data_IF_562689401853
#
_entry.id   IF_562689401853
#
_cell.length_a   1.000
_cell.length_b   1.000
_cell.length_c   1.000
_cell.angle_alpha   90.00
_cell.angle_beta   90.00
_cell.angle_gamma   90.00
#
_symmetry.space_group_name_H-M   'P 1'
#
loop_
_entity.id
_entity.type
_entity.pdbx_description
1 polymer ?
#
# COMPACT_ATOMS: atom_id res chain seq x y z
N UNK A 1 -3.12 -2.60 -5.91
CA UNK A 1 -2.80 -1.77 -7.36
C UNK A 1 -3.98 -1.61 -8.18
N UNK A 2 -3.83 -0.63 -8.76
CA UNK A 2 -4.86 -0.78 -10.01
C UNK A 2 -4.12 -0.72 -11.02
N UNK A 3 -4.28 -1.52 -12.15
CA UNK A 3 -3.59 -1.37 -13.97
C UNK A 3 -4.16 -0.06 -14.33
N UNK A 4 -3.41 0.09 -14.50
CA UNK A 4 -3.05 1.68 -15.72
C UNK A 4 -3.65 1.56 -17.04
N UNK A 5 -3.72 0.19 -17.55
CA UNK A 5 -3.98 -0.23 -18.96
C UNK A 5 -5.53 -0.22 -19.02
N UNK A 6 -5.93 -0.74 -17.85
CA UNK A 6 -7.75 -0.72 -17.89
C UNK A 6 -8.16 0.32 -17.12
N UNK A 7 -7.51 1.11 -16.45
CA UNK A 7 -7.96 2.21 -15.76
C UNK A 7 -7.77 3.79 -16.76
N UNK A 8 -6.86 3.44 -17.65
CA UNK A 8 -6.93 4.25 -18.53
C UNK A 8 -7.88 4.87 -19.52
N UNK A 9 -8.59 3.67 -20.25
CA UNK A 9 -9.24 3.12 -20.76
C UNK A 9 -11.16 3.02 -20.84
N UNK A 10 -11.10 2.56 -19.49
CA UNK A 10 -12.24 1.98 -19.10
C UNK A 10 -12.90 2.80 -17.77
N UNK A 11 -14.11 3.40 -18.28
CA UNK A 11 -15.33 3.48 -17.71
C UNK A 11 -15.30 2.95 -16.27
N UNK A 12 -15.67 2.11 -16.80
CA UNK A 12 -16.24 0.75 -15.87
C UNK A 12 -15.46 0.24 -14.87
N UNK A 13 -13.76 0.01 -15.33
CA UNK A 13 -12.80 -0.20 -14.32
C UNK A 13 -12.26 0.89 -13.99
N UNK A 14 -12.74 2.03 -13.57
CA UNK A 14 -12.84 3.21 -13.13
C UNK A 14 -13.03 3.35 -11.49
N UNK A 15 -15.05 2.92 -12.08
CA UNK A 15 -15.84 2.78 -11.13
C UNK A 15 -15.52 1.19 -10.12
N UNK A 16 -14.81 0.55 -10.70
CA UNK A 16 -14.56 -0.92 -9.93
C UNK A 16 -13.33 -0.64 -9.08
N UNK A 17 -12.51 -0.01 -9.48
CA UNK A 17 -11.03 0.12 -8.80
C UNK A 17 -10.89 1.36 -7.97
N UNK A 18 -11.44 2.37 -8.22
CA UNK A 18 -11.27 3.52 -7.88
C UNK A 18 -12.71 4.52 -7.29
N UNK A 19 -12.56 4.23 -5.92
CA UNK A 19 -13.20 5.06 -4.95
C UNK A 19 -13.06 5.51 -4.36
N UNK A 20 -13.51 7.07 -3.47
CA UNK A 20 -12.51 8.26 -3.04
C UNK A 20 -13.93 8.65 -2.01
N UNK A 21 -13.57 9.86 -0.80
CA UNK A 21 -13.99 10.64 -0.42
C UNK A 21 -13.20 11.80 -0.02
N UNK A 22 -13.89 13.17 0.10
CA UNK A 22 -13.42 14.42 0.82
C UNK A 22 -12.72 13.63 2.17
N UNK A 23 -12.83 12.81 3.07
CA UNK A 23 -12.14 12.55 4.09
C UNK A 23 -10.98 11.67 4.27
N UNK A 24 -10.87 11.30 3.13
CA UNK A 24 -9.93 9.83 2.23
C UNK A 24 -8.40 10.71 1.98
N UNK A 25 -7.65 11.60 2.67
CA UNK A 25 -6.74 11.97 2.68
C UNK A 25 -5.95 12.64 4.09
N UNK A 26 -4.82 12.32 3.44
CA UNK A 26 -3.72 12.25 2.27
C UNK A 26 -3.92 11.14 1.81
N UNK A 27 -4.21 10.91 0.17
CA UNK A 27 -4.73 10.11 -0.89
C UNK A 27 -3.46 9.71 -1.88
N UNK A 28 -2.76 8.26 -1.77
CA UNK A 28 -1.61 8.04 -2.44
C UNK A 28 -2.00 7.29 -3.50
N UNK A 29 -2.62 7.47 -5.33
CA UNK A 29 -3.81 6.41 -5.71
C UNK A 29 -2.22 5.20 -6.77
N UNK A 30 -1.85 4.03 -5.73
CA UNK A 30 -0.79 3.41 -6.72
C UNK A 30 -1.58 2.62 -7.91
N UNK A 31 -0.30 2.88 -8.76
CA UNK A 31 -0.86 2.10 -10.58
C UNK A 31 0.44 1.21 -10.47
N UNK A 32 -0.05 -0.08 -11.23
CA UNK A 32 0.71 -1.00 -11.87
C UNK A 32 0.88 -0.93 -13.64
N UNK A 33 1.61 -0.28 -14.33
CA UNK A 33 1.99 0.13 -15.46
C UNK A 33 3.38 -0.64 -16.32
N UNK A 34 3.14 -0.95 -17.47
CA UNK A 34 4.32 -1.08 -18.48
C UNK A 34 5.30 -0.39 -19.67
N UNK A 35 3.63 0.76 -19.14
CA UNK A 35 3.70 1.89 -20.56
C UNK A 35 4.04 3.31 -20.03
N UNK A 36 4.66 4.42 -20.26
CA UNK A 36 4.32 5.42 -19.72
C UNK A 36 3.37 6.13 -20.28
N UNK A 37 2.93 6.35 -20.92
CA UNK A 37 1.20 6.81 -21.58
C UNK A 37 -0.02 6.52 -20.58
N UNK A 38 0.10 5.16 -20.38
CA UNK A 38 -0.98 4.96 -19.81
C UNK A 38 -1.13 4.62 -18.05
N UNK A 39 0.21 5.22 -17.53
CA UNK A 39 0.16 5.75 -16.13
C UNK A 39 0.13 6.99 -16.24
N UNK A 40 0.49 7.94 -17.26
CA UNK A 40 0.55 9.21 -17.13
C UNK A 40 -1.20 9.61 -17.89
N UNK A 41 -1.72 8.76 -18.00
CA UNK A 41 -3.44 9.10 -18.30
C UNK A 41 -4.09 8.47 -17.16
N UNK A 42 -3.50 8.12 -16.30
CA UNK A 42 -4.10 7.47 -15.07
C UNK A 42 -4.00 8.56 -13.84
N UNK A 43 -2.65 8.77 -13.76
CA UNK A 43 -2.38 9.92 -12.96
C UNK A 43 -3.25 11.36 -13.30
N UNK A 44 -3.33 11.39 -14.47
CA UNK A 44 -3.97 13.00 -14.75
C UNK A 44 -5.76 12.47 -14.28
N UNK A 45 -6.17 11.33 -14.53
CA UNK A 45 -7.19 11.19 -14.23
C UNK A 45 -7.54 11.63 -12.73
N UNK A 46 -6.70 10.27 -12.01
CA UNK A 46 -7.58 10.54 -10.77
C UNK A 46 -6.62 12.24 -9.79
N UNK A 47 -5.82 12.45 -10.35
CA UNK A 47 -5.08 13.66 -10.07
C UNK A 47 -6.02 15.00 -9.00
N UNK A 48 -7.44 14.98 -9.38
CA UNK A 48 -8.11 15.88 -8.59
C UNK A 48 -8.81 15.47 -7.43
N UNK A 49 -8.82 13.73 -7.00
CA UNK A 49 -8.66 13.63 -6.31
C UNK A 49 -8.08 12.61 -4.98
N UNK A 50 -7.11 13.05 -5.27
CA UNK A 50 -5.62 12.51 -4.49
C UNK A 50 -4.77 13.19 -4.27
N UNK A 51 -3.77 13.37 -3.01
CA UNK A 51 -2.50 14.32 -2.94
C UNK A 51 -1.34 13.26 -3.74
N UNK A 52 -1.05 12.34 -4.49
CA UNK A 52 -0.59 11.43 -5.47
C UNK A 52 -0.65 10.42 -5.93
N UNK A 53 0.49 9.91 -7.10
CA UNK A 53 0.32 8.85 -7.33
C UNK A 53 1.46 7.89 -7.47
N UNK A 54 1.60 6.81 -6.97
CA UNK A 54 2.60 5.66 -6.94
C UNK A 54 2.81 5.02 -8.00
N UNK A 55 4.24 4.36 -8.41
CA UNK A 55 4.22 3.41 -9.37
C UNK A 55 4.35 2.48 -8.45
N UNK A 56 3.71 0.93 -8.70
CA UNK A 56 4.58 -0.34 -8.13
C UNK A 56 5.15 -0.55 -8.88
N UNK A 57 6.92 -1.00 -8.64
CA UNK A 57 8.11 -1.37 -8.94
C UNK A 57 8.01 -2.79 -7.78
N UNK A 58 7.39 -3.23 -7.13
CA UNK A 58 7.40 -4.03 -5.99
C UNK A 58 6.39 -5.65 -5.55
N UNK A 59 5.48 -5.41 -6.35
CA UNK A 59 4.67 -6.55 -6.63
C UNK A 59 5.41 -8.05 -7.16
N UNK A 60 5.53 -9.43 -6.54
CA UNK A 60 6.39 -10.38 -7.06
C UNK A 60 5.66 -11.54 -7.48
N UNK A 61 4.28 -10.85 -7.61
CA UNK A 61 3.29 -12.09 -8.30
C UNK A 61 3.46 -12.41 -9.84
N UNK A 62 3.75 -13.62 -10.22
CA UNK A 62 3.95 -14.47 -11.59
C UNK A 62 3.27 -13.95 -12.48
N UNK A 63 1.86 -13.32 -12.45
CA UNK A 63 0.82 -12.66 -13.27
C UNK A 63 1.34 -11.50 -13.76
N UNK A 64 1.84 -10.88 -12.73
CA UNK A 64 2.40 -9.13 -12.64
C UNK A 64 3.58 -9.05 -13.44
N UNK A 65 4.65 -10.25 -13.21
CA UNK A 65 6.20 -10.53 -13.50
C UNK A 65 5.83 -10.82 -15.54
N UNK A 66 4.65 -11.57 -15.56
CA UNK A 66 4.80 -12.28 -16.93
C UNK A 66 3.53 -10.65 -17.82
N UNK A 67 2.96 -9.98 -17.06
CA UNK A 67 2.87 -8.51 -17.71
C UNK A 67 3.74 -7.51 -17.53
N UNK A 68 4.78 -8.00 -17.36
CA UNK A 68 5.67 -6.60 -16.89
C UNK A 68 5.70 -5.62 -16.26
N UNK A 69 5.11 -6.13 -15.25
CA UNK A 69 4.92 -5.03 -14.24
C UNK A 69 5.39 -5.37 -13.07
N UNK A 70 5.03 -4.44 -12.21
CA UNK A 70 5.46 -5.03 -10.16
C UNK A 70 7.27 -5.03 -9.84
N UNK A 71 7.31 -5.77 -9.65
CA UNK A 71 8.89 -6.24 -8.95
C UNK A 71 9.96 -6.55 -10.54
N UNK A 72 9.51 -6.57 -11.90
CA UNK A 72 10.35 -6.76 -13.13
C UNK A 72 10.91 -5.39 -13.47
N UNK A 73 10.15 -3.94 -12.80
CA UNK A 73 10.18 -3.03 -13.29
C UNK A 73 11.89 -2.38 -12.51
N UNK A 74 12.43 -3.05 -11.15
CA UNK A 74 13.28 -2.70 -10.93
C UNK A 74 14.79 -2.91 -11.59
N UNK A 75 14.17 -3.76 -12.92
CA UNK A 75 15.19 -4.61 -13.66
C UNK A 75 15.54 -3.19 -14.80
N UNK A 76 14.15 -2.33 -14.88
CA UNK A 76 14.68 -1.53 -16.11
C UNK A 76 14.91 0.18 -15.21
N UNK A 77 15.40 0.18 -14.88
CA UNK A 77 15.62 1.84 -14.29
C UNK A 77 15.21 2.54 -15.03
N UNK A 78 15.52 2.82 -16.17
CA UNK A 78 15.69 3.73 -17.37
C UNK A 78 13.98 3.89 -17.97
N UNK A 79 13.40 2.89 -17.34
CA UNK A 79 12.03 3.06 -18.18
C UNK A 79 11.08 3.63 -17.11
N UNK A 80 11.51 3.31 -15.40
CA UNK A 80 11.08 3.59 -14.42
C UNK A 80 11.06 5.29 -14.14
N UNK A 81 12.58 5.76 -14.31
CA UNK A 81 13.05 7.03 -14.66
C UNK A 81 12.49 8.06 -15.74
N UNK A 82 11.83 7.53 -16.74
CA UNK A 82 11.50 7.79 -18.17
C UNK A 82 9.88 8.46 -17.41
N UNK A 83 9.11 7.24 -16.89
CA UNK A 83 7.84 7.38 -16.39
C UNK A 83 7.51 8.51 -15.04
N UNK A 84 8.50 8.66 -14.41
CA UNK A 84 8.54 9.92 -13.27
C UNK A 84 8.47 10.79 -14.26
N UNK A 85 9.80 11.22 -15.01
CA UNK A 85 9.91 12.19 -15.53
C UNK A 85 8.73 12.55 -16.21
N UNK A 86 7.60 11.85 -17.21
CA UNK A 86 7.05 12.24 -17.83
C UNK A 86 5.78 12.32 -17.21
N UNK A 87 5.50 11.72 -16.07
CA UNK A 87 4.22 11.97 -15.37
C UNK A 87 4.65 13.22 -14.89
N UNK A 88 5.75 13.78 -13.98
CA UNK A 88 5.92 14.92 -13.43
C UNK A 88 5.58 16.02 -14.43
N UNK A 89 6.00 16.09 -15.65
CA UNK A 89 5.76 17.21 -16.35
C UNK A 89 4.49 17.27 -17.28
N UNK A 90 3.71 16.61 -16.85
CA UNK A 90 1.79 16.49 -17.30
C UNK A 90 1.09 16.33 -16.23
N UNK A 91 1.31 16.39 -14.79
CA UNK A 91 -0.09 16.35 -14.12
C UNK A 91 0.51 17.87 -13.49
N UNK A 92 -0.26 18.21 -12.42
CA UNK A 92 -0.09 19.37 -11.47
C UNK A 92 0.85 19.18 -10.62
N UNK A 93 1.83 20.83 -10.43
CA UNK A 93 2.70 20.81 -9.72
C UNK A 93 3.10 20.10 -8.43
N UNK A 94 1.77 20.20 -7.93
CA UNK A 94 1.71 19.85 -6.09
C UNK A 94 1.47 18.10 -6.25
N UNK A 95 0.93 17.53 -6.99
CA UNK A 95 0.85 16.03 -6.81
C UNK A 95 1.90 15.25 -6.76
N UNK A 96 2.14 14.71 -5.88
CA UNK A 96 2.99 13.99 -5.75
C UNK A 96 3.46 13.30 -6.41
N UNK A 97 4.26 12.30 -6.90
CA UNK A 97 4.89 11.14 -7.44
C UNK A 97 5.93 10.44 -6.67
N UNK A 98 5.46 9.29 -6.80
CA UNK A 98 5.95 7.93 -6.04
C UNK A 98 6.22 6.88 -6.80
N UNK A 99 7.53 5.60 -6.00
CA UNK A 99 7.42 4.52 -6.78
C UNK A 99 7.85 4.12 -5.56
N UNK A 100 6.99 2.67 -5.37
CA UNK A 100 7.17 1.96 -4.92
C UNK A 100 7.99 0.47 -4.80
N UNK A 101 9.04 -0.18 -4.66
CA UNK A 101 10.18 -0.81 -5.12
C UNK A 101 10.75 -2.35 -3.62
N UNK A 102 10.75 -3.22 -4.70
CA UNK A 102 11.68 -4.07 -3.64
C UNK A 102 13.29 -3.80 -4.19
N UNK A 103 13.98 -4.26 -3.11
CA UNK A 103 15.62 -4.47 -3.38
C UNK A 103 16.06 -5.56 -4.22
N UNK A 104 17.39 -5.37 -5.06
CA UNK A 104 17.70 -6.61 -5.72
C UNK A 104 18.90 -7.23 -4.46
N UNK A 105 19.28 -8.34 -5.18
CA UNK A 105 20.02 -9.20 -4.40
C UNK A 105 21.14 -8.59 -4.41
N UNK A 106 22.04 -8.02 -5.23
CA UNK A 106 23.32 -6.61 -4.75
C UNK A 106 21.98 -5.38 -4.77
N UNK A 107 21.98 -4.81 -3.20
CA UNK A 107 21.17 -3.59 -3.35
C UNK A 107 22.05 -2.20 -3.88
N UNK A 108 22.89 -2.65 -4.25
CA UNK A 108 23.90 -1.02 -5.05
C UNK A 108 23.16 -0.86 -6.14
N UNK A 109 22.60 -1.93 -6.80
CA UNK A 109 21.97 -2.01 -7.97
C UNK A 109 20.37 -0.89 -7.76
N UNK A 110 19.92 -1.32 -6.38
CA UNK A 110 19.04 -1.07 -5.84
C UNK A 110 19.24 0.91 -5.48
N UNK A 111 20.19 1.09 -5.24
CA UNK A 111 21.03 2.19 -5.34
C UNK A 111 20.87 2.96 -6.39
N UNK A 112 21.05 2.63 -7.45
CA UNK A 112 21.48 3.23 -8.96
C UNK A 112 20.03 3.71 -9.29
N UNK A 113 18.78 2.65 -9.15
CA UNK A 113 17.62 2.76 -9.61
C UNK A 113 17.28 4.06 -8.45
N UNK A 114 17.60 4.20 -7.57
CA UNK A 114 16.51 5.18 -6.37
C UNK A 114 17.22 6.35 -6.87
N UNK A 115 18.93 7.00 -7.06
CA UNK A 115 19.60 7.85 -7.33
C UNK A 115 18.76 8.41 -9.08
N UNK A 116 18.45 7.68 -9.98
CA UNK A 116 17.86 7.81 -11.41
C UNK A 116 16.46 8.20 -11.03
N UNK A 117 15.70 8.16 -10.47
CA UNK A 117 14.20 7.95 -10.06
C UNK A 117 14.70 9.76 -8.94
N UNK A 118 15.49 10.11 -8.55
CA UNK A 118 15.49 10.93 -7.90
C UNK A 118 15.35 11.90 -8.75
N UNK A 119 16.61 11.73 -9.50
CA UNK A 119 16.24 13.03 -10.85
C UNK A 119 15.71 13.02 -11.55
N UNK A 120 14.91 12.09 -11.77
CA UNK A 120 13.68 12.34 -12.76
C UNK A 120 12.13 12.92 -12.09
N UNK A 121 12.72 13.73 -10.64
CA UNK A 121 12.22 13.94 -9.85
C UNK A 121 10.82 13.65 -8.92
N UNK A 122 11.31 12.11 -8.57
CA UNK A 122 10.16 11.72 -7.77
C UNK A 122 10.24 12.28 -6.32
N UNK A 123 9.10 12.66 -5.63
CA UNK A 123 8.89 13.46 -4.51
C UNK A 123 9.04 12.16 -3.44
N UNK A 124 8.85 10.50 -3.43
CA UNK A 124 9.88 9.98 -1.85
C UNK A 124 9.81 8.45 -2.69
N UNK A 125 10.46 7.63 -1.78
CA UNK A 125 10.75 6.36 -2.38
C UNK A 125 10.08 5.79 -1.57
N UNK A 126 8.99 4.33 -1.63
CA UNK A 126 9.09 3.58 -0.44
C UNK A 126 9.87 2.69 -1.05
N UNK A 127 10.87 1.87 -0.01
CA UNK A 127 11.50 0.25 -0.08
C UNK A 127 10.62 -0.41 0.75
N UNK A 128 10.53 -1.19 -0.24
CA UNK A 128 10.34 -3.26 0.80
C UNK A 128 12.06 -3.81 0.67
N UNK A 129 12.41 -3.84 2.07
CA UNK A 129 13.73 -4.32 2.48
C UNK A 129 13.62 -6.08 1.99
N UNK A 130 13.05 -6.30 0.87
CA UNK A 130 12.89 -7.82 0.41
C UNK A 130 13.30 -7.95 -1.07
N UNK A 131 14.07 -8.87 -1.33
CA UNK A 131 13.90 -9.18 -2.76
C UNK A 131 12.67 -10.05 -3.43
N UNK A 132 12.46 -9.61 -4.64
CA UNK A 132 11.06 -9.98 -5.27
C UNK A 132 11.04 -11.54 -5.36
N UNK A 133 12.07 -12.47 -4.24
CA UNK A 133 12.06 -13.88 -4.05
C UNK A 133 11.91 -13.95 -2.73
N UNK A 134 11.69 -13.30 -1.89
CA UNK A 134 11.65 -13.45 -0.63
C UNK A 134 10.69 -12.84 0.07
N UNK A 135 9.76 -13.95 0.78
CA UNK A 135 8.57 -14.23 1.52
C UNK A 135 8.33 -13.34 2.60
N UNK A 136 8.59 -14.37 3.33
CA UNK A 136 8.87 -13.80 4.71
C UNK A 136 10.07 -13.84 5.69
N UNK A 137 11.20 -14.33 4.57
CA UNK A 137 12.88 -13.62 5.52
C UNK A 137 12.49 -12.08 6.00
N UNK A 138 13.40 -12.04 7.01
CA UNK A 138 13.71 -10.32 7.33
C UNK A 138 13.88 -9.78 6.82
N UNK A 139 13.66 -8.40 7.15
CA UNK A 139 14.22 -7.36 6.33
C UNK A 139 15.38 -7.16 6.11
N UNK A 140 15.80 -6.82 5.29
CA UNK A 140 16.97 -6.08 5.12
C UNK A 140 17.44 -4.68 5.85
N UNK A 141 17.56 -4.53 6.70
CA UNK A 141 17.57 -2.90 7.22
C UNK A 141 19.13 -2.42 6.57
N UNK A 142 19.94 -2.90 6.38
CA UNK A 142 21.39 -2.79 5.87
C UNK A 142 20.99 -2.05 4.86
N UNK A 143 20.27 -2.56 3.81
CA UNK A 143 19.89 -2.54 2.15
C UNK A 143 18.98 -0.99 2.46
N UNK A 144 17.91 -0.83 3.31
CA UNK A 144 16.81 0.54 3.20
C UNK A 144 17.88 1.98 3.78
N UNK A 145 19.09 1.21 4.89
CA UNK A 145 20.01 2.14 5.32
C UNK A 145 20.77 2.86 3.87
N UNK A 146 21.13 1.99 3.39
CA UNK A 146 22.80 2.21 2.49
C UNK A 146 21.41 3.16 1.40
N UNK A 147 20.35 3.25 0.63
CA UNK A 147 19.18 3.85 -0.21
C UNK A 147 19.04 4.86 0.85
N UNK A 148 18.97 5.00 1.95
CA UNK A 148 18.18 6.37 2.34
C UNK A 148 19.65 7.24 2.99
N UNK A 149 20.86 6.30 2.58
CA UNK A 149 22.14 7.46 2.39
C UNK A 149 22.55 7.84 1.43
N UNK A 150 22.12 6.98 0.22
CA UNK A 150 22.35 7.42 -1.08
C UNK A 150 21.61 8.47 -2.23
N UNK A 151 20.33 8.89 -0.99
CA UNK A 151 19.51 10.02 -1.93
C UNK A 151 18.80 11.02 -0.58
N UNK A 152 18.78 12.35 -1.56
CA UNK A 152 18.05 13.65 -0.48
C UNK A 152 16.46 13.37 -0.36
N UNK A 153 15.83 12.88 -1.45
CA UNK A 153 14.42 12.45 -1.16
C UNK A 153 14.00 11.57 -0.32
N UNK A 154 13.14 12.00 0.57
CA UNK A 154 12.27 11.24 1.70
C UNK A 154 12.16 9.56 1.14
N UNK A 155 12.59 8.83 2.16
CA UNK A 155 12.50 7.02 2.00
C UNK A 155 11.64 6.56 3.28
N UNK A 156 10.46 5.91 2.77
CA UNK A 156 9.90 5.51 3.28
C UNK A 156 9.98 3.55 3.51
N UNK A 157 10.42 3.38 4.86
CA UNK A 157 10.58 1.90 5.01
C UNK A 157 9.40 1.04 5.08
N UNK A 158 9.17 -0.05 4.15
CA UNK A 158 8.58 -0.97 4.58
C UNK A 158 8.78 -2.76 4.56
N UNK A 159 7.81 -3.22 5.25
CA UNK A 159 8.40 -4.60 5.69
C UNK A 159 8.25 -5.17 7.19
N UNK A 160 7.17 -5.79 7.63
CA UNK A 160 7.12 -6.11 9.15
C UNK A 160 6.88 -5.28 9.99
N UNK A 161 6.47 -4.26 9.62
CA UNK A 161 5.98 -2.86 10.42
C UNK A 161 4.34 -3.53 11.15
N UNK A 162 4.71 -3.84 12.30
CA UNK A 162 3.46 -4.25 13.29
C UNK A 162 2.65 -3.43 14.36
N UNK A 163 3.62 -3.02 15.16
CA UNK A 163 3.88 -2.28 16.11
C UNK A 163 4.67 -0.87 16.06
N UNK A 164 4.49 0.09 17.19
CA UNK A 164 5.23 1.37 17.39
C UNK A 164 6.91 0.79 17.87
N UNK A 165 6.87 0.04 18.31
CA UNK A 165 8.16 -0.56 18.84
C UNK A 165 9.04 -0.94 17.12
N UNK A 166 8.43 -1.52 16.46
CA UNK A 166 9.20 -1.98 15.42
C UNK A 166 8.79 -0.41 14.32
N UNK A 167 8.73 -0.05 14.20
CA UNK A 167 8.88 1.54 13.93
C UNK A 167 10.03 2.35 14.65
N UNK A 168 10.10 2.22 15.58
CA UNK A 168 11.16 2.93 16.54
C UNK A 168 12.71 1.92 16.36
N UNK A 169 12.34 0.85 15.65
CA UNK A 169 13.74 -0.36 15.33
C UNK A 169 14.33 0.01 14.44
N UNK A 170 13.15 0.22 13.36
CA UNK A 170 13.77 0.74 12.04
C UNK A 170 14.28 1.72 11.99
N UNK A 171 13.18 2.94 12.50
CA UNK A 171 13.94 4.38 12.32
C UNK A 171 15.61 4.40 13.28
N UNK A 172 15.46 3.85 14.15
CA UNK A 172 17.25 4.06 15.01
C UNK A 172 18.26 2.80 14.22
N UNK A 173 17.16 2.29 13.74
CA UNK A 173 18.54 1.74 12.39
C UNK A 173 19.47 1.97 11.04
N UNK A 174 17.82 2.98 10.95
CA UNK A 174 18.36 3.47 8.98
C UNK A 174 17.95 4.45 9.00
N UNK A 175 17.39 5.22 10.11
CA UNK A 175 17.40 7.06 10.06
C UNK A 175 16.14 7.45 8.67
N UNK A 176 15.77 6.42 8.18
CA UNK A 176 14.13 7.09 7.35
C UNK A 176 13.57 7.77 8.25
N UNK A 177 12.61 8.35 6.90
CA UNK A 177 11.97 9.49 7.23
C UNK A 177 10.16 9.01 7.41
N UNK A 178 10.19 7.82 7.27
CA UNK A 178 8.74 7.25 7.31
C UNK A 178 8.60 5.92 7.19
N UNK A 179 7.60 5.55 7.76
CA UNK A 179 7.17 3.79 7.67
C UNK A 179 5.97 3.45 7.05
N UNK A 180 5.98 2.41 6.19
CA UNK A 180 4.45 1.72 5.75
C UNK A 180 4.27 1.12 6.10
N UNK A 181 3.78 0.42 6.59
CA UNK A 181 2.83 -0.92 7.32
C UNK A 181 1.39 -1.38 5.88
N UNK A 182 1.57 -2.45 6.33
CA UNK A 182 0.47 -3.27 5.12
C UNK A 182 -0.58 -4.07 6.16
N UNK A 183 0.43 -5.91 6.37
CA UNK A 183 -0.62 -6.35 7.46
C UNK A 183 -0.79 -5.89 8.62
N UNK A 184 0.05 -5.06 9.31
CA UNK A 184 -0.24 -4.26 10.66
C UNK A 184 -1.26 -3.72 10.69
N UNK A 185 -1.58 -2.83 9.85
CA UNK A 185 -2.70 -1.99 9.68
C UNK A 185 -4.00 -2.81 9.07
N UNK A 186 -4.08 -3.71 8.80
CA UNK A 186 -5.19 -4.67 8.31
C UNK A 186 -5.59 -5.23 9.71
N UNK A 187 -4.31 -5.45 10.47
CA UNK A 187 -4.43 -6.63 11.72
C UNK A 187 -5.13 -5.90 12.98
N UNK A 188 -4.70 -4.41 12.79
CA UNK A 188 -4.85 -3.39 13.78
C UNK A 188 -5.46 -1.95 13.38
N UNK A 189 -5.69 -0.95 12.75
CA UNK A 189 -5.93 0.19 12.28
C UNK A 189 -5.70 1.13 13.25
N UNK A 190 -5.31 0.82 14.55
CA UNK A 190 -5.21 2.08 15.27
C UNK A 190 -3.39 1.76 16.30
N UNK A 191 -3.05 1.01 15.33
CA UNK A 191 -1.70 0.30 16.29
C UNK A 191 -0.46 1.74 15.92
N UNK A 192 -0.87 2.51 15.33
CA UNK A 192 0.09 3.87 15.04
C UNK A 192 -0.71 5.48 16.20
N UNK A 193 -1.77 4.70 16.79
CA UNK A 193 -2.17 5.68 17.75
C UNK A 193 -1.68 4.55 19.24
N UNK A 194 -1.01 3.30 19.11
CA UNK A 194 -0.09 2.78 20.48
C UNK A 194 -0.81 1.87 20.58
N UNK A 195 -2.14 1.31 20.02
CA UNK A 195 -3.29 0.13 20.53
C UNK A 195 -2.44 -1.40 20.32
N UNK A 196 -2.52 -2.36 20.74
CA UNK A 196 -1.41 -3.66 20.58
C UNK A 196 -2.63 -4.30 19.89
N UNK A 197 -4.15 -4.15 19.96
CA UNK A 197 -5.01 -4.78 20.11
C UNK A 197 -6.16 -3.61 18.95
N UNK A 198 -6.53 -4.25 17.77
CA UNK A 198 -7.96 -3.31 17.21
C UNK A 198 -8.83 -3.08 18.45
N UNK A 199 -8.92 -1.85 19.11
CA UNK A 199 -9.96 -1.25 19.94
C UNK A 199 -11.31 -1.21 19.01
N UNK A 200 -12.21 -1.89 19.76
CA UNK A 200 -13.98 -1.58 19.86
C UNK A 200 -14.45 -1.01 18.54
N UNK A 201 -13.78 0.57 18.95
CA UNK A 201 -14.04 2.22 18.34
C UNK A 201 -13.60 1.80 16.92
N UNK A 202 -12.79 1.24 16.53
CA UNK A 202 -11.97 0.42 15.11
C UNK A 202 -13.30 0.02 14.39
N UNK A 203 -13.56 -1.48 14.98
CA UNK A 203 -14.66 -1.75 14.48
C UNK A 203 -16.03 -1.13 14.22
N UNK A 204 -16.01 -0.66 15.24
CA UNK A 204 -17.87 0.29 15.21
C UNK A 204 -17.64 1.35 13.77
N UNK A 205 -16.38 2.19 13.66
CA UNK A 205 -16.23 2.87 13.17
C UNK A 205 -16.39 1.73 11.43
N UNK A 206 -15.70 1.12 11.23
CA UNK A 206 -15.68 -0.04 9.93
C UNK A 206 -16.72 -0.21 9.66
N UNK A 207 -17.97 -0.63 10.62
CA UNK A 207 -19.11 -1.31 10.51
C UNK A 207 -19.95 0.33 9.85
N UNK A 208 -19.69 1.51 10.56
CA UNK A 208 -20.19 2.57 9.99
C UNK A 208 -20.07 2.89 8.61
N UNK A 209 -18.69 3.33 8.19
CA UNK A 209 -18.19 3.50 6.91
C UNK A 209 -18.58 2.79 5.64
N UNK A 210 -18.51 1.63 6.65
CA UNK A 210 -18.26 0.32 4.71
C UNK A 210 -20.20 0.18 4.70
N UNK A 211 -21.06 0.55 5.42
CA UNK A 211 -22.51 0.85 5.56
C UNK A 211 -22.87 2.24 4.99
N UNK A 212 -21.90 2.76 5.27
CA UNK A 212 -22.49 4.54 4.42
C UNK A 212 -22.09 4.38 3.20
N UNK A 213 -20.36 3.43 2.56
CA UNK A 213 -20.73 3.42 1.62
C UNK A 213 -20.94 2.84 0.82
N UNK A 214 -21.32 1.05 1.24
CA UNK A 214 -21.99 0.28 0.42
C UNK A 214 -20.82 -0.73 0.23
N UNK A 215 -20.09 -0.98 0.55
CA UNK A 215 -19.01 -1.64 0.44
C UNK A 215 -19.45 -3.15 0.53
N UNK A 216 -18.82 -3.56 -0.20
CA UNK A 216 -19.05 -5.29 -0.97
C UNK A 216 -19.20 -5.85 0.27
N UNK A 217 -19.57 -6.70 0.26
CA UNK A 217 -19.85 -8.17 1.49
C UNK A 217 -18.21 -8.42 1.72
N UNK A 218 -17.91 -9.11 0.85
CA UNK A 218 -16.38 -9.52 0.77
C UNK A 218 -15.42 -8.91 1.52
N UNK A 219 -15.35 -7.46 0.80
CA UNK A 219 -14.34 -6.30 1.91
C UNK A 219 -14.79 -6.05 2.97
N UNK A 220 -15.95 -5.85 3.08
CA UNK A 220 -16.64 -5.61 4.26
C UNK A 220 -16.11 -6.89 5.91
N UNK A 221 -16.31 -7.87 5.22
CA UNK A 221 -16.16 -9.18 6.02
C UNK A 221 -14.90 -10.00 6.24
N UNK A 222 -13.99 -9.51 5.25
CA UNK A 222 -12.76 -9.73 5.18
C UNK A 222 -11.84 -8.71 6.17
N UNK A 223 -12.26 -7.70 6.08
CA UNK A 223 -11.36 -6.27 6.52
C UNK A 223 -11.51 -6.79 8.33
N UNK A 224 -13.05 -7.05 8.92
CA UNK A 224 -13.10 -7.50 10.29
C UNK A 224 -12.52 -8.61 10.42
N UNK A 225 -12.68 -9.97 9.86
CA UNK A 225 -11.68 -10.97 9.84
C UNK A 225 -10.15 -10.75 10.32
N UNK A 226 -9.54 -9.44 9.64
CA UNK A 226 -8.00 -9.16 9.78
C UNK A 226 -8.53 -8.65 11.35
N UNK A 227 -9.33 -7.35 11.68
CA UNK A 227 -9.42 -6.51 12.68
C UNK A 227 -9.52 -7.48 14.00
N UNK A 228 -10.07 -8.68 13.73
CA UNK A 228 -10.72 -9.77 14.81
C UNK A 228 -9.70 -10.98 15.05
N UNK A 229 -8.56 -10.79 14.23
CA UNK A 229 -8.02 -11.91 14.43
C UNK A 229 -7.12 -12.62 15.56
N UNK A 230 -6.89 -11.63 16.30
CA UNK A 230 -5.95 -11.21 17.76
C UNK A 230 -6.75 -11.63 18.94
N UNK A 231 -8.25 -10.95 18.52
CA UNK A 231 -9.79 -11.61 19.59
C UNK A 231 -10.13 -12.69 19.55
N UNK A 232 -9.88 -13.72 18.56
CA UNK A 232 -11.06 -14.82 18.34
C UNK A 232 -9.68 -15.74 18.36
N UNK A 233 -10.36 -16.95 19.10
CA UNK A 233 -9.77 -18.36 19.05
C UNK A 233 -9.80 -18.93 17.77
N UNK A 234 -8.77 -20.29 17.47
CA UNK A 234 -9.08 -20.37 16.04
C UNK A 234 -10.56 -21.45 15.51
N UNK A 235 -11.02 -21.85 16.31
CA UNK A 235 -12.07 -21.81 16.57
C UNK A 235 -13.50 -20.74 16.03
N UNK A 236 -13.47 -20.05 16.81
CA UNK A 236 -14.38 -19.14 16.43
C UNK A 236 -13.56 -18.03 15.13
N UNK A 237 -12.73 -17.74 14.93
CA UNK A 237 -11.99 -17.33 13.12
C UNK A 237 -12.70 -18.43 12.50
N UNK A 238 -12.66 -19.82 12.29
CA UNK A 238 -13.52 -20.22 11.61
C UNK A 238 -15.17 -20.12 11.31
N UNK A 239 -15.42 -20.37 12.40
CA UNK A 239 -17.00 -19.85 12.87
C UNK A 239 -17.18 -18.21 12.19
N UNK A 240 -16.24 -17.28 12.61
CA UNK A 240 -16.91 -15.94 12.04
C UNK A 240 -16.79 -15.85 10.31
N UNK A 241 -15.49 -16.81 9.91
CA UNK A 241 -15.68 -16.74 8.63
C UNK A 241 -16.16 -17.57 7.82
N UNK A 242 -16.88 -18.45 8.07
CA UNK A 242 -18.28 -18.74 7.11
C UNK A 242 -19.32 -18.15 7.31
N UNK A 243 -18.94 -16.66 7.78
CA UNK A 243 -20.60 -15.90 7.48
C UNK A 243 -20.50 -15.69 5.91
N UNK A 244 -21.90 -15.27 5.22
CA UNK A 244 -21.69 -14.86 3.68
C UNK A 244 -22.90 -13.98 3.90
N UNK A 245 -23.79 -13.42 4.83
CA UNK A 245 -24.08 -12.03 5.04
C UNK A 245 -23.69 -11.16 6.03
N UNK A 246 -24.03 -9.73 5.48
CA UNK A 246 -23.83 -8.47 6.74
C UNK A 246 -24.51 -8.50 8.01
N UNK A 247 -26.10 -9.08 7.77
CA UNK A 247 -27.07 -9.40 9.07
C UNK A 247 -26.31 -10.76 9.87
N UNK A 248 -25.83 -11.50 9.53
CA UNK A 248 -25.01 -12.55 10.37
C UNK A 248 -23.72 -12.20 11.45
N UNK A 249 -23.31 -11.29 10.32
CA UNK A 249 -21.96 -10.71 11.05
C UNK A 249 -22.30 -9.15 12.41
N UNK A 250 -22.90 -8.81 11.53
CA UNK A 250 -23.97 -7.78 12.87
C UNK A 250 -23.99 -8.20 14.29
N UNK A 251 -25.33 -9.55 13.73
CA UNK A 251 -25.39 -10.07 15.26
C UNK A 251 -24.97 -10.71 16.01
N UNK A 252 -23.65 -11.00 15.05
CA UNK A 252 -22.32 -12.16 16.08
C UNK A 252 -21.75 -10.63 16.63
N UNK A 253 -21.46 -9.86 15.60
CA UNK A 253 -20.92 -8.70 16.79
C UNK A 253 -21.18 -8.08 17.76
N UNK A 254 -22.49 -7.76 18.05
CA UNK A 254 -23.72 -7.39 19.10
C UNK A 254 -23.46 -8.44 19.37
N UNK A 255 -23.57 -9.69 19.83
CA UNK A 255 -24.00 -10.34 20.56
C UNK A 255 -22.31 -10.95 21.10
N UNK A 256 -21.02 -10.88 20.42
CA UNK A 256 -20.19 -11.83 21.59
C UNK A 256 -18.84 -10.47 21.91
N UNK A 257 -19.73 -9.30 21.20
CA UNK A 257 -18.36 -7.88 21.38
C UNK A 257 -19.01 -6.58 21.82
N UNK A 258 -20.53 -6.66 21.96
CA UNK A 258 -21.24 -5.62 22.32
C UNK A 258 -21.28 -4.42 21.57
N UNK A 259 -20.40 -4.91 20.35
CA UNK A 259 -20.39 -3.94 19.16
C UNK A 259 -21.97 -3.28 18.58
N UNK A 260 -22.68 -2.23 18.41
CA UNK A 260 -23.84 -1.72 18.07
C UNK A 260 -23.39 -0.43 16.98
N UNK A 261 -24.67 -0.11 16.16
CA UNK A 261 -24.58 0.64 14.84
C UNK A 261 -25.23 1.87 15.88
#
# INVERSE_FOLDING_TARGET
MIMAESFSVSEKARRNEFTTSEKDKPLIVQFASNTVHQFVESAQIVQPFCNGVDLNCGCPQGWALKEGIGACLIEKPDFVSDLVHQTRNQVRDDLLVSVKIRIHSDYKKTIELCRQVEKAGVSFISVHGRTRTQRADPVNLEAIKAIKESVQVPVVANGDIKTLEDVKKVKEATNIDGVMAARGLLENPAFFAGYDITPKSCVESWLRIALETGTQFQCFHHHLSYMLERSLCKAERKYFNSFNSTSAVLDYLDTNFDVRL
#
